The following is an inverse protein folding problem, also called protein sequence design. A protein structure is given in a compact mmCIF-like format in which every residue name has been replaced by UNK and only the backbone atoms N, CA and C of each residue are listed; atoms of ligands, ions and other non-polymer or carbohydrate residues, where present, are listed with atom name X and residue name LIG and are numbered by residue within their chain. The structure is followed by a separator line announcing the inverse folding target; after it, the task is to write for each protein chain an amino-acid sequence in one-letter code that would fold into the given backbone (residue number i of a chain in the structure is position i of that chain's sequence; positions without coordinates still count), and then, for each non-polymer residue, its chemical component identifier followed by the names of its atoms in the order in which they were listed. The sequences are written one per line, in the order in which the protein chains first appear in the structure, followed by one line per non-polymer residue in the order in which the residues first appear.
data_IF_640993144564
#
_entry.id   IF_640993144564
#
_cell.length_a   1.000
_cell.length_b   1.000
_cell.length_c   1.000
_cell.angle_alpha   90.00
_cell.angle_beta   90.00
_cell.angle_gamma   90.00
#
_symmetry.space_group_name_H-M   'P 1'
#
loop_
_entity.id
_entity.type
_entity.pdbx_description
1 polymer ?
#
# COMPACT_ATOMS: atom_id res chain seq x y z
N UNK A 1 -13.88 -8.54 -17.08
CA UNK A 1 -13.21 -7.21 -16.97
C UNK A 1 -11.46 -7.58 -16.83
N UNK A 2 -10.62 -6.61 -17.62
CA UNK A 2 -9.40 -6.58 -17.30
C UNK A 2 -8.79 -5.77 -16.23
N UNK A 3 -8.01 -6.00 -15.65
CA UNK A 3 -6.79 -5.38 -14.22
C UNK A 3 -5.57 -4.73 -15.09
N UNK A 4 -5.09 -3.74 -14.51
CA UNK A 4 -4.06 -3.23 -14.77
C UNK A 4 -3.21 -2.97 -13.42
N UNK A 5 -1.66 -2.54 -12.90
CA UNK A 5 -1.14 -2.73 -11.65
C UNK A 5 -0.60 -0.78 -11.99
N UNK A 6 -0.42 0.14 -11.39
CA UNK A 6 0.04 0.97 -11.27
C UNK A 6 0.75 0.97 -10.16
N UNK A 7 2.23 1.83 -10.74
CA UNK A 7 3.13 2.04 -9.83
C UNK A 7 3.31 3.87 -8.98
N UNK A 8 2.92 4.31 -7.99
CA UNK A 8 2.48 5.62 -7.89
C UNK A 8 3.17 5.98 -6.53
N UNK A 9 3.55 6.89 -6.44
CA UNK A 9 4.38 7.85 -4.77
C UNK A 9 3.11 7.84 -4.20
N UNK A 10 3.67 8.15 -3.16
CA UNK A 10 2.90 8.64 -2.08
C UNK A 10 2.19 9.90 -2.36
N UNK A 11 2.87 10.67 -2.80
CA UNK A 11 2.25 12.11 -3.11
C UNK A 11 0.93 11.86 -4.43
N UNK A 12 1.37 11.19 -5.38
CA UNK A 12 0.99 11.30 -6.57
C UNK A 12 -0.55 10.07 -6.38
N UNK A 13 -0.61 9.16 -5.04
CA UNK A 13 -1.91 8.42 -4.69
C UNK A 13 -2.71 9.31 -3.70
N UNK A 14 -2.15 10.00 -2.76
CA UNK A 14 -2.85 11.17 -2.16
C UNK A 14 -3.40 12.20 -3.00
N UNK A 15 -3.02 12.94 -4.20
CA UNK A 15 -3.39 13.46 -4.51
C UNK A 15 -4.89 13.02 -5.83
N UNK A 16 -4.31 11.36 -5.91
CA UNK A 16 -5.70 10.95 -6.82
C UNK A 16 -7.01 10.13 -6.05
N UNK A 17 -6.52 10.04 -4.43
CA UNK A 17 -7.55 10.14 -3.47
C UNK A 17 -8.02 11.38 -3.28
N UNK A 18 -7.77 12.56 -3.14
CA UNK A 18 -8.01 13.81 -2.46
C UNK A 18 -9.60 14.25 -4.09
N UNK A 19 -8.79 13.75 -4.55
CA UNK A 19 -9.69 14.28 -6.14
C UNK A 19 -10.53 13.21 -6.47
N UNK A 20 -10.48 11.79 -5.80
CA UNK A 20 -11.96 11.50 -5.57
C UNK A 20 -12.54 11.30 -4.63
N UNK A 21 -12.23 12.44 -3.77
CA UNK A 21 -12.89 12.74 -2.37
C UNK A 21 -13.80 13.88 -2.67
N UNK A 22 -13.41 14.93 -3.91
CA UNK A 22 -13.96 15.55 -4.25
C UNK A 22 -15.81 15.29 -5.24
N UNK A 23 -15.83 13.82 -5.40
CA UNK A 23 -16.83 13.44 -6.02
C UNK A 23 -17.97 12.70 -4.96
N UNK A 24 -19.01 12.58 -4.89
CA UNK A 24 -20.08 11.61 -4.44
C UNK A 24 -19.60 10.41 -3.95
N UNK A 25 -19.99 10.23 -2.94
CA UNK A 25 -19.27 9.18 -1.81
C UNK A 25 -19.98 7.62 -2.81
N UNK A 26 -20.96 8.15 -3.19
CA UNK A 26 -22.16 6.83 -3.43
C UNK A 26 -20.75 6.05 -4.82
N UNK A 27 -20.10 6.97 -5.16
CA UNK A 27 -19.91 6.65 -6.19
C UNK A 27 -18.11 6.35 -6.55
N UNK A 28 -17.31 6.42 -5.24
CA UNK A 28 -15.90 6.80 -4.98
C UNK A 28 -15.56 5.73 -4.07
N UNK A 29 -16.64 5.51 -2.88
CA UNK A 29 -16.27 4.32 -1.66
C UNK A 29 -15.48 2.74 -2.13
N UNK A 30 -16.14 2.66 -2.90
CA UNK A 30 -15.88 1.25 -3.59
C UNK A 30 -14.54 1.15 -4.23
N UNK A 31 -14.43 2.30 -4.94
CA UNK A 31 -12.83 2.70 -5.60
C UNK A 31 -12.01 2.90 -4.45
N UNK A 32 -12.04 3.87 -3.53
CA UNK A 32 -11.04 3.98 -2.70
C UNK A 32 -10.69 2.67 -1.97
N UNK A 33 -11.75 1.90 -1.34
CA UNK A 33 -11.36 1.11 -0.93
C UNK A 33 -10.70 -0.53 -1.46
N UNK A 34 -10.59 -0.04 -2.28
CA UNK A 34 -10.22 -1.04 -3.74
C UNK A 34 -8.76 -0.68 -3.97
N UNK A 35 -8.07 0.84 -2.96
CA UNK A 35 -6.84 1.36 -3.72
C UNK A 35 -6.67 1.24 -2.06
N UNK A 36 -7.38 1.34 -0.83
CA UNK A 36 -6.45 0.68 0.46
C UNK A 36 -6.15 -0.35 0.56
N UNK A 37 -7.23 -1.34 -0.23
CA UNK A 37 -6.75 -2.59 0.15
C UNK A 37 -5.53 -2.88 -0.97
N UNK A 38 -4.84 -2.73 -2.04
CA UNK A 38 -3.99 -2.83 -2.59
C UNK A 38 -2.62 -2.11 -1.88
N UNK A 39 -2.76 -0.61 -1.07
CA UNK A 39 -1.92 -0.01 -0.87
C UNK A 39 -1.50 -0.62 0.64
N UNK A 40 -2.30 -1.05 1.45
CA UNK A 40 -1.98 -1.42 3.10
C UNK A 40 -0.71 -2.82 2.90
N UNK A 41 -0.26 -3.56 2.39
CA UNK A 41 0.54 -4.08 1.95
C UNK A 41 1.96 -3.58 1.28
N UNK A 42 2.06 -2.30 0.82
CA UNK A 42 3.23 -1.71 0.10
C UNK A 42 3.72 -0.43 1.51
N UNK A 43 2.69 -0.08 1.91
CA UNK A 43 3.16 0.76 3.41
C UNK A 43 3.14 0.15 4.43
N UNK A 44 2.89 -1.09 5.25
CA UNK A 44 3.02 -1.82 6.31
C UNK A 44 4.27 -2.56 6.17
N UNK A 45 5.03 -2.90 5.04
CA UNK A 45 5.81 -3.60 4.62
C UNK A 45 7.71 -2.86 5.22
N UNK A 46 7.23 -1.40 5.56
CA UNK A 46 8.72 -0.80 6.18
C UNK A 46 9.34 -1.15 7.36
N UNK A 47 8.73 -1.87 8.20
CA UNK A 47 8.76 -2.39 9.90
C UNK A 47 9.39 -3.81 9.54
N UNK A 48 9.65 -4.80 8.78
CA UNK A 48 10.06 -5.89 9.04
C UNK A 48 11.71 -6.01 8.04
N UNK A 49 12.64 -5.57 7.50
CA UNK A 49 13.92 -6.18 7.64
C UNK A 49 15.15 -5.67 8.40
N UNK A 50 15.00 -5.84 9.47
CA UNK A 50 15.94 -6.19 10.69
C UNK A 50 15.34 -7.01 11.40
N UNK A 51 15.84 -8.61 11.37
CA UNK A 51 15.86 -9.20 12.17
C UNK A 51 16.09 -10.75 11.66
N UNK A 52 17.38 -10.64 10.52
CA UNK A 52 17.82 -11.70 10.04
C UNK A 52 19.17 -11.93 10.85
N UNK A 53 19.02 -12.33 11.94
CA UNK A 53 20.33 -13.20 12.55
C UNK A 53 19.86 -14.85 12.13
N UNK A 54 20.83 -15.04 11.76
CA UNK A 54 20.47 -16.77 11.48
C UNK A 54 20.61 -17.24 13.12
N UNK A 55 20.45 -18.61 13.16
CA UNK A 55 20.82 -19.34 14.76
C UNK A 55 21.99 -19.92 14.22
N UNK A 56 22.91 -19.75 15.21
CA UNK A 56 23.79 -20.46 15.70
C UNK A 56 25.29 -20.50 14.84
N UNK A 57 26.48 -19.96 15.53
CA UNK A 57 27.75 -19.65 15.53
C UNK A 57 28.52 -19.02 16.55
N UNK A 58 29.60 -20.14 17.00
CA UNK A 58 30.35 -19.49 18.10
C UNK A 58 29.77 -20.18 19.79
N UNK A 59 30.00 -21.82 20.15
CA UNK A 59 31.15 -22.60 20.30
C UNK A 59 32.31 -21.32 21.07
N UNK A 60 32.51 -21.40 22.17
CA UNK A 60 32.92 -21.59 23.00
C UNK A 60 33.04 -22.49 24.23
#
# INVERSE_FOLDING_TARGET
MKTIRLELTLDEINTTLEALGNLPFIKVHELISKIHQQASPQVSGTANHETAKPPGAAEE
#
